data_IF_240453502563
#
_entry.id   IF_240453502563
#
_cell.length_a   1.000
_cell.length_b   1.000
_cell.length_c   1.000
_cell.angle_alpha   90.00
_cell.angle_beta   90.00
_cell.angle_gamma   90.00
#
_symmetry.space_group_name_H-M   'P 1'
#
loop_
_entity.id
_entity.type
_entity.pdbx_description
1 polymer ?
#
# COMPACT_ATOMS: atom_id res chain seq x y z
N UNK A 1 -56.18 -38.28 -11.97
CA UNK A 1 -54.70 -39.10 -12.28
C UNK A 1 -53.91 -37.47 -12.09
N UNK A 2 -53.16 -38.37 -10.83
CA UNK A 2 -51.78 -36.92 -10.32
C UNK A 2 -50.57 -37.24 -11.91
N UNK A 3 -49.94 -36.60 -13.32
CA UNK A 3 -49.21 -37.28 -14.20
C UNK A 3 -48.29 -37.15 -13.19
N UNK A 4 -47.39 -37.77 -12.44
CA UNK A 4 -46.20 -37.89 -12.22
C UNK A 4 -45.18 -37.14 -12.89
N UNK A 5 -44.10 -35.67 -13.14
CA UNK A 5 -43.71 -35.51 -14.37
C UNK A 5 -42.08 -35.59 -13.39
N UNK A 6 -41.94 -37.13 -13.50
CA UNK A 6 -39.95 -37.24 -13.36
C UNK A 6 -39.34 -36.65 -14.20
N UNK A 7 -38.03 -36.12 -13.63
CA UNK A 7 -36.88 -35.63 -14.68
C UNK A 7 -36.36 -36.70 -14.99
N UNK A 8 -35.98 -36.71 -16.87
CA UNK A 8 -34.97 -37.74 -17.05
C UNK A 8 -34.08 -37.90 -16.59
N UNK A 9 -33.12 -39.00 -16.62
CA UNK A 9 -31.55 -39.01 -16.79
C UNK A 9 -30.82 -38.19 -17.59
N UNK A 10 -31.03 -38.38 -18.51
CA UNK A 10 -30.41 -37.51 -19.63
C UNK A 10 -30.38 -35.99 -19.83
N UNK A 11 -31.71 -35.68 -19.09
CA UNK A 11 -32.31 -33.86 -18.57
C UNK A 11 -31.25 -33.96 -17.71
N UNK A 12 -31.01 -34.41 -16.69
CA UNK A 12 -30.35 -34.15 -15.25
C UNK A 12 -28.47 -34.02 -15.77
N UNK A 13 -28.15 -35.06 -16.92
CA UNK A 13 -26.98 -35.34 -17.17
C UNK A 13 -26.61 -34.22 -17.75
N UNK A 14 -27.45 -33.51 -18.91
CA UNK A 14 -26.96 -32.41 -19.78
C UNK A 14 -26.96 -31.09 -18.77
N UNK A 15 -27.85 -31.37 -17.99
CA UNK A 15 -27.39 -29.70 -16.86
C UNK A 15 -26.05 -29.92 -16.41
N UNK A 16 -26.36 -31.25 -15.32
CA UNK A 16 -24.58 -31.02 -14.81
C UNK A 16 -23.26 -30.97 -15.80
N UNK A 17 -23.07 -31.14 -17.16
CA UNK A 17 -22.58 -31.35 -18.13
C UNK A 17 -22.54 -29.31 -18.67
N UNK A 18 -23.61 -28.52 -18.14
CA UNK A 18 -23.70 -27.38 -19.02
C UNK A 18 -23.12 -26.98 -17.94
N UNK A 19 -23.35 -26.91 -16.36
CA UNK A 19 -23.19 -26.56 -15.01
C UNK A 19 -21.67 -26.43 -14.63
N UNK A 20 -21.18 -27.72 -15.19
CA UNK A 20 -19.51 -28.01 -15.16
C UNK A 20 -19.06 -27.04 -15.43
N UNK A 21 -18.92 -26.67 -17.08
CA UNK A 21 -18.45 -25.98 -17.65
C UNK A 21 -18.53 -24.28 -17.48
N UNK A 22 -19.96 -23.96 -16.85
CA UNK A 22 -20.11 -22.87 -17.03
C UNK A 22 -19.54 -22.20 -15.52
N UNK A 23 -19.43 -22.83 -14.56
CA UNK A 23 -18.34 -22.65 -13.64
C UNK A 23 -17.24 -23.12 -14.10
N UNK A 24 -16.64 -23.95 -15.05
CA UNK A 24 -14.88 -23.02 -15.14
C UNK A 24 -14.69 -21.76 -16.18
N UNK A 25 -15.74 -21.40 -16.63
CA UNK A 25 -15.26 -20.32 -17.56
C UNK A 25 -15.70 -19.00 -16.23
N UNK A 26 -16.76 -18.57 -15.55
CA UNK A 26 -16.90 -18.22 -14.21
C UNK A 26 -15.82 -17.63 -13.20
N UNK A 27 -15.33 -19.18 -12.91
CA UNK A 27 -14.15 -18.91 -11.64
C UNK A 27 -13.22 -18.00 -12.15
N UNK A 28 -12.55 -18.30 -13.15
CA UNK A 28 -11.66 -17.27 -14.05
C UNK A 28 -11.47 -16.01 -14.53
N UNK A 29 -13.03 -15.79 -14.95
CA UNK A 29 -13.27 -14.62 -15.13
C UNK A 29 -13.31 -13.75 -13.95
N UNK A 30 -13.75 -14.08 -12.92
CA UNK A 30 -13.77 -13.67 -11.31
C UNK A 30 -12.86 -13.13 -10.46
N UNK A 31 -11.78 -14.50 -11.10
CA UNK A 31 -10.17 -14.01 -10.50
C UNK A 31 -9.98 -13.00 -10.86
N UNK A 32 -10.16 -12.68 -12.59
CA UNK A 32 -9.42 -11.46 -13.62
C UNK A 32 -9.66 -10.36 -12.73
N UNK A 33 -11.05 -10.24 -12.50
CA UNK A 33 -11.66 -9.15 -12.17
C UNK A 33 -11.68 -8.44 -10.84
N UNK A 34 -11.22 -9.49 -9.99
CA UNK A 34 -11.20 -9.32 -8.68
C UNK A 34 -9.59 -8.81 -8.37
N UNK A 35 -8.46 -9.58 -9.61
CA UNK A 35 -7.29 -8.87 -9.30
C UNK A 35 -6.97 -7.70 -10.05
N UNK A 36 -7.80 -6.98 -10.93
CA UNK A 36 -7.71 -5.88 -11.32
C UNK A 36 -8.26 -5.15 -10.24
N UNK A 37 -9.58 -5.34 -10.08
CA UNK A 37 -10.19 -4.57 -8.54
C UNK A 37 -8.55 -4.33 -7.62
N UNK A 38 -8.14 -5.27 -7.54
CA UNK A 38 -7.01 -5.45 -5.92
C UNK A 38 -6.14 -4.08 -6.60
N UNK A 39 -5.37 -4.50 -7.89
CA UNK A 39 -4.38 -3.56 -8.91
C UNK A 39 -4.64 -2.31 -8.69
N UNK A 40 -5.86 -1.96 -9.21
CA UNK A 40 -6.78 -0.37 -8.72
C UNK A 40 -6.67 -0.11 -7.30
N UNK A 41 -7.15 -0.50 -6.33
CA UNK A 41 -7.04 -0.05 -4.97
C UNK A 41 -5.42 0.28 -4.66
N UNK A 42 -4.72 -0.71 -5.04
CA UNK A 42 -3.40 -0.95 -4.47
C UNK A 42 -2.44 0.62 -5.38
N UNK A 43 -2.52 1.08 -6.26
CA UNK A 43 -2.03 1.73 -6.97
C UNK A 43 -3.05 3.51 -6.57
N UNK A 44 -4.38 3.44 -6.52
CA UNK A 44 -4.96 4.28 -5.38
C UNK A 44 -4.36 5.15 -4.23
N UNK A 45 -4.50 3.59 -3.61
CA UNK A 45 -3.66 4.08 -2.44
C UNK A 45 -2.18 4.92 -2.11
N UNK A 46 -1.03 3.94 -2.88
CA UNK A 46 0.00 4.61 -3.37
C UNK A 46 -0.11 6.25 -4.19
N UNK A 47 -1.23 6.35 -4.94
CA UNK A 47 -1.08 7.54 -5.59
C UNK A 47 -1.19 9.09 -3.63
N UNK A 48 -2.46 8.27 -3.02
CA UNK A 48 -2.77 9.28 -2.07
C UNK A 48 -1.68 9.35 -1.16
N UNK A 49 -0.74 8.23 -0.79
CA UNK A 49 0.88 8.69 -0.14
C UNK A 49 1.26 9.59 -1.37
N UNK A 50 1.39 9.39 -2.35
CA UNK A 50 2.31 10.66 -2.93
C UNK A 50 1.72 12.00 -2.74
N UNK A 51 0.21 11.87 -3.05
CA UNK A 51 -0.17 13.36 -2.90
C UNK A 51 -0.21 13.57 -1.60
N UNK A 52 -0.19 13.10 -0.41
CA UNK A 52 0.38 13.34 0.98
C UNK A 52 1.49 14.13 1.15
N UNK A 53 2.61 13.12 0.12
CA UNK A 53 4.28 13.47 0.40
C UNK A 53 4.14 14.89 -0.43
N UNK A 54 3.99 15.11 -1.22
CA UNK A 54 3.95 16.47 -2.34
C UNK A 54 3.04 17.70 -1.08
N UNK A 55 2.02 17.37 -0.39
CA UNK A 55 1.20 18.56 0.25
C UNK A 55 2.36 18.56 1.20
N UNK A 56 2.44 17.63 2.24
CA UNK A 56 3.33 17.90 3.39
C UNK A 56 4.80 18.25 3.21
N UNK A 57 5.66 18.17 1.76
CA UNK A 57 7.03 18.95 1.58
C UNK A 57 6.67 19.99 1.08
N UNK A 58 5.62 20.90 0.57
CA UNK A 58 5.03 22.34 0.07
C UNK A 58 4.95 22.67 1.27
N UNK A 59 4.38 22.42 2.55
CA UNK A 59 4.01 22.60 3.96
C UNK A 59 5.40 23.41 4.45
N UNK A 60 6.13 22.00 4.73
CA UNK A 60 7.40 22.01 5.39
C UNK A 60 8.98 22.43 4.81
N UNK A 61 8.73 22.38 3.28
CA UNK A 61 10.38 23.16 2.49
C UNK A 61 9.93 24.80 2.40
N UNK A 62 8.72 24.66 2.68
CA UNK A 62 8.22 26.47 2.27
C UNK A 62 7.99 27.45 3.68
N UNK A 63 8.38 26.40 4.86
CA UNK A 63 8.39 27.24 6.45
C UNK A 63 7.17 27.82 6.46
N UNK A 64 5.93 27.43 5.67
CA UNK A 64 4.34 28.14 6.34
C UNK A 64 4.04 27.17 7.92
N UNK A 65 4.72 25.82 8.20
CA UNK A 65 4.44 25.65 9.34
C UNK A 65 5.52 24.66 9.47
N UNK A 66 6.07 24.60 10.58
CA UNK A 66 7.58 24.00 11.18
C UNK A 66 6.79 22.15 11.57
N UNK A 67 5.53 22.50 12.15
CA UNK A 67 4.96 21.01 12.16
C UNK A 67 4.50 19.98 11.72
N UNK A 68 4.57 19.19 11.33
CA UNK A 68 3.26 17.92 10.53
C UNK A 68 2.06 17.96 11.15
N UNK A 69 1.18 17.56 10.93
CA UNK A 69 0.22 18.04 12.06
C UNK A 69 -0.57 16.57 11.60
N UNK A 70 -0.01 15.34 10.60
CA UNK A 70 -0.58 14.65 10.42
C UNK A 70 0.72 13.43 10.96
N UNK A 71 2.03 14.43 11.08
CA UNK A 71 3.18 12.69 10.94
C UNK A 71 3.48 12.57 12.48
N UNK A 72 3.51 11.90 13.03
CA UNK A 72 3.98 11.79 14.48
C UNK A 72 5.12 11.20 14.97
N UNK A 73 5.66 11.37 16.16
CA UNK A 73 6.89 10.92 16.64
C UNK A 73 6.52 11.11 17.83
N UNK A 74 6.13 9.49 18.45
CA UNK A 74 5.36 9.24 19.46
C UNK A 74 4.43 9.71 19.64
N UNK A 75 4.35 10.36 20.98
CA UNK A 75 2.34 11.38 21.32
C UNK A 75 2.72 12.98 20.45
N UNK A 76 3.90 13.10 19.82
CA UNK A 76 4.25 14.74 19.48
C UNK A 76 4.05 14.71 18.12
N UNK A 77 3.98 15.67 17.44
CA UNK A 77 4.03 15.84 16.69
C UNK A 77 5.10 16.28 15.47
N UNK A 78 5.36 15.64 14.29
CA UNK A 78 6.74 15.38 13.44
C UNK A 78 7.28 17.31 13.64
N UNK A 79 8.54 17.98 13.84
CA UNK A 79 8.86 19.04 13.73
C UNK A 79 10.17 19.23 13.24
N UNK A 80 10.27 20.38 12.05
CA UNK A 80 11.38 20.84 11.44
C UNK A 80 12.59 20.97 12.19
N UNK A 81 13.87 20.38 11.68
CA UNK A 81 15.04 20.95 12.48
C UNK A 81 15.04 20.58 13.62
N UNK A 82 14.00 19.71 14.71
CA UNK A 82 14.10 19.04 16.22
C UNK A 82 14.51 17.17 15.48
N UNK A 83 13.51 17.26 14.26
CA UNK A 83 13.23 15.47 14.37
C UNK A 83 13.83 15.32 13.18
N UNK A 84 14.66 14.00 13.01
CA UNK A 84 15.06 13.53 11.47
C UNK A 84 14.45 12.40 10.48
N UNK A 85 15.03 12.58 9.35
CA UNK A 85 13.54 12.27 8.33
C UNK A 85 13.23 10.57 8.27
N UNK A 86 14.20 9.92 9.29
CA UNK A 86 14.22 8.73 9.83
C UNK A 86 12.11 8.89 10.30
N UNK A 87 12.70 9.37 11.18
CA UNK A 87 11.06 9.67 12.78
C UNK A 87 9.93 10.33 11.17
N UNK A 88 10.24 11.26 10.38
CA UNK A 88 9.52 11.43 9.78
C UNK A 88 8.81 10.23 9.04
N UNK A 89 9.71 9.61 8.01
CA UNK A 89 9.20 8.46 7.41
C UNK A 89 8.49 7.15 8.00
N UNK A 90 8.78 7.14 9.23
CA UNK A 90 8.12 5.67 10.37
C UNK A 90 6.93 6.60 10.74
N UNK A 91 6.57 7.97 10.80
CA UNK A 91 5.71 8.78 11.11
C UNK A 91 4.59 9.09 10.30
N UNK A 92 5.16 8.85 9.15
CA UNK A 92 4.00 8.94 7.36
C UNK A 92 3.57 7.91 7.50
N UNK A 93 4.39 6.23 7.71
CA UNK A 93 4.12 4.85 7.95
C UNK A 93 2.70 4.76 8.49
N UNK A 94 3.08 4.90 9.97
CA UNK A 94 2.47 4.64 10.77
C UNK A 94 0.94 5.70 10.23
N UNK A 95 1.09 6.42 10.02
CA UNK A 95 -0.17 7.33 9.58
C UNK A 95 -1.35 6.76 8.83
N UNK A 96 -0.10 6.17 7.76
CA UNK A 96 -0.77 5.30 6.71
C UNK A 96 -1.66 3.60 7.11
N UNK A 97 -0.86 3.07 8.38
CA UNK A 97 -1.15 2.43 9.00
C UNK A 97 -2.66 1.70 9.36
N UNK A 98 -2.61 0.89 9.67
CA UNK A 98 -3.88 0.01 10.22
C UNK A 98 -4.73 0.47 11.67
N UNK A 99 -4.19 1.90 12.09
CA UNK A 99 -4.34 2.52 13.15
C UNK A 99 -4.68 3.81 13.25
N UNK A 100 -4.24 5.09 13.91
CA UNK A 100 -5.11 5.87 14.34
C UNK A 100 -4.88 7.04 13.06
N UNK A 101 -5.06 6.80 12.25
CA UNK A 101 -4.87 7.10 11.16
C UNK A 101 -6.54 7.50 10.10
N UNK A 102 -6.53 8.14 9.02
CA UNK A 102 -7.67 8.78 7.97
C UNK A 102 -7.32 7.31 7.26
N UNK A 103 -5.88 6.92 6.76
CA UNK A 103 -5.94 6.88 5.40
C UNK A 103 -6.33 4.61 5.92
N UNK A 104 -5.79 4.18 7.21
CA UNK A 104 -5.99 2.90 6.89
C UNK A 104 -5.56 2.12 6.36
N UNK A 105 -4.59 1.93 5.12
CA UNK A 105 -4.54 1.41 4.29
C UNK A 105 -4.27 -0.06 4.18
N UNK A 106 -5.20 -0.55 3.68
CA UNK A 106 -4.86 -2.45 4.07
C UNK A 106 -3.92 -2.82 2.62
N UNK A 107 -3.13 -3.94 2.46
CA UNK A 107 -2.87 -4.63 1.27
C UNK A 107 -4.07 -5.00 0.41
N UNK A 108 -4.44 -5.27 -0.75
CA UNK A 108 -5.60 -5.72 -1.01
C UNK A 108 -5.39 -7.08 -1.75
N UNK A 109 -4.37 -7.20 -1.60
CA UNK A 109 -3.33 -8.59 -2.70
C UNK A 109 -3.01 -9.70 -0.70
N UNK A 110 -2.81 -8.84 -0.04
CA UNK A 110 -2.99 -9.90 1.48
C UNK A 110 -4.33 -9.64 1.96
N UNK A 111 -4.42 -10.57 3.40
CA UNK A 111 -5.49 -10.84 4.23
C UNK A 111 -5.72 -9.20 4.72
N UNK A 112 -6.77 -9.21 5.26
CA UNK A 112 -7.80 -7.72 5.52
C UNK A 112 -6.84 -7.09 6.47
N UNK A 113 -6.27 -7.63 7.77
CA UNK A 113 -5.06 -7.22 8.51
C UNK A 113 -3.99 -6.77 8.06
N UNK A 114 -3.60 -7.10 7.18
CA UNK A 114 -1.81 -6.55 6.50
C UNK A 114 -1.92 -5.38 6.19
N UNK A 115 -0.98 -4.54 6.55
CA UNK A 115 -0.90 -2.93 6.23
C UNK A 115 -0.32 -2.84 4.54
N UNK A 116 -0.72 -2.07 4.12
CA UNK A 116 0.29 -1.32 2.77
C UNK A 116 1.38 -0.79 3.07
N UNK A 117 1.58 -0.03 3.70
CA UNK A 117 2.70 1.34 3.86
C UNK A 117 3.60 0.75 4.43
N UNK A 118 5.01 0.79 4.63
CA UNK A 118 6.22 0.35 5.36
C UNK A 118 7.36 1.23 5.16
N UNK A 119 7.52 1.60 6.47
CA UNK A 119 9.13 2.53 6.30
C UNK A 119 10.27 1.92 6.95
N UNK A 120 10.98 1.59 5.61
CA UNK A 120 12.57 1.05 6.29
C UNK A 120 13.42 2.00 7.07
N UNK A 121 13.21 3.17 7.68
CA UNK A 121 13.45 3.40 8.76
C UNK A 121 13.22 2.93 10.16
N UNK A 122 11.99 2.62 10.20
CA UNK A 122 11.27 1.72 11.48
C UNK A 122 12.53 0.16 11.36
N UNK A 123 13.15 -0.19 12.15
CA UNK A 123 13.27 -1.47 12.28
C UNK A 123 12.13 -2.80 12.30
N UNK A 124 11.51 -2.86 12.82
CA UNK A 124 10.08 -3.57 12.88
C UNK A 124 9.63 -3.71 11.26
N UNK A 125 9.07 -2.76 11.03
CA UNK A 125 8.85 -2.98 9.73
C UNK A 125 10.09 -3.26 8.05
N UNK A 126 11.20 -3.24 8.70
CA UNK A 126 12.58 -3.49 7.51
C UNK A 126 12.78 -4.46 8.09
N UNK A 127 12.29 -5.22 9.33
CA UNK A 127 12.29 -6.71 9.55
C UNK A 127 11.21 -7.75 9.19
N UNK A 128 10.05 -7.05 8.58
CA UNK A 128 8.62 -7.60 8.73
C UNK A 128 8.64 -8.33 7.54
N UNK A 129 8.54 -9.85 7.77
CA UNK A 129 8.36 -10.79 6.09
C UNK A 129 7.47 -10.41 5.14
N UNK A 130 6.71 -9.70 4.98
CA UNK A 130 5.76 -9.01 4.39
C UNK A 130 6.15 -7.69 3.74
N UNK A 131 7.36 -7.21 4.02
CA UNK A 131 7.63 -5.65 3.22
C UNK A 131 7.64 -5.96 2.18
N UNK A 132 8.22 -6.86 1.05
CA UNK A 132 8.45 -7.00 -0.31
C UNK A 132 7.40 -7.76 -0.77
N UNK A 133 5.87 -7.80 -0.48
CA UNK A 133 4.86 -8.33 -1.61
C UNK A 133 4.25 -7.21 -1.96
N UNK A 134 3.87 -8.04 -3.12
CA UNK A 134 2.96 -7.80 -4.25
C UNK A 134 1.73 -6.21 -3.19
N UNK A 135 1.65 -5.08 -4.09
CA UNK A 135 1.19 -4.35 -3.83
C UNK A 135 1.58 -3.17 -2.62
N UNK A 136 2.44 -3.35 -1.70
CA UNK A 136 3.65 -2.78 -0.85
C UNK A 136 3.89 -1.55 -1.03
N UNK A 137 3.60 -0.19 -0.09
CA UNK A 137 4.10 0.74 -0.49
C UNK A 137 5.45 1.26 0.38
N UNK A 138 6.74 1.22 -0.17
CA UNK A 138 7.75 1.57 1.11
C UNK A 138 8.39 2.78 1.00
N UNK A 139 8.43 3.52 2.11
CA UNK A 139 9.02 4.67 2.42
C UNK A 139 10.87 4.48 3.10
N UNK A 140 11.55 4.86 1.99
CA UNK A 140 12.62 4.85 2.46
C UNK A 140 13.60 5.62 2.04
N UNK A 141 14.55 6.02 2.85
CA UNK A 141 15.84 6.94 2.59
C UNK A 141 16.46 6.79 0.99
N UNK A 142 16.85 7.66 0.61
CA UNK A 142 17.22 7.24 -1.16
C UNK A 142 18.53 6.40 -1.17
N UNK A 143 18.61 5.42 -1.54
CA UNK A 143 19.71 4.80 -0.99
C UNK A 143 21.09 5.01 -1.58
N UNK A 144 21.69 6.28 -2.65
CA UNK A 144 22.78 7.08 -2.84
C UNK A 144 22.76 8.27 -1.57
N UNK A 145 22.19 7.71 -0.47
CA UNK A 145 22.10 9.02 0.08
C UNK A 145 21.58 8.90 1.99
N UNK A 146 22.22 7.43 1.78
CA UNK A 146 22.05 6.86 3.45
C UNK A 146 22.14 7.10 4.87
N UNK A 147 23.07 8.14 4.71
CA UNK A 147 23.36 9.06 5.63
C UNK A 147 21.95 10.24 5.97
N UNK A 148 21.00 10.47 4.95
CA UNK A 148 20.38 11.51 4.89
C UNK A 148 18.54 11.36 6.41
N UNK A 149 18.52 9.67 6.44
CA UNK A 149 17.80 9.22 7.51
C UNK A 149 17.70 10.22 8.64
N UNK A 150 19.50 10.17 9.20
CA UNK A 150 19.73 10.74 10.59
C UNK A 150 19.58 12.03 10.81
N UNK A 151 19.76 13.00 9.38
CA UNK A 151 20.06 14.35 9.39
C UNK A 151 18.40 15.16 10.05
N UNK A 152 18.81 16.27 10.99
CA UNK A 152 17.35 16.73 11.06
C UNK A 152 17.37 18.44 10.42
N UNK A 153 18.23 18.34 9.36
CA UNK A 153 18.33 19.63 9.07
C UNK A 153 19.33 19.57 7.64
N UNK A 154 18.81 20.62 6.52
CA UNK A 154 19.42 20.67 5.46
C UNK A 154 18.60 19.47 3.98
N UNK A 155 19.01 19.35 3.14
CA UNK A 155 18.58 18.34 2.21
C UNK A 155 18.33 16.74 2.53
N UNK A 156 17.49 16.44 3.04
CA UNK A 156 16.85 14.98 3.31
C UNK A 156 16.43 14.11 2.18
N UNK A 157 17.13 13.59 1.08
CA UNK A 157 16.27 12.93 -0.17
C UNK A 157 15.91 11.66 0.72
N UNK A 158 14.76 10.93 -0.16
CA UNK A 158 13.74 9.56 0.42
C UNK A 158 12.99 9.29 -0.72
N UNK A 159 12.88 7.65 -1.34
CA UNK A 159 11.93 7.28 -2.00
C UNK A 159 10.79 7.17 -1.67
N UNK A 160 9.43 6.79 -2.26
CA UNK A 160 8.31 6.24 -2.62
C UNK A 160 8.24 5.02 -3.26
N UNK A 161 8.35 3.56 -3.17
CA UNK A 161 8.83 2.94 -4.20
C UNK A 161 7.50 2.16 -3.87
N UNK A 162 6.89 1.42 -4.99
CA UNK A 162 5.39 0.14 -5.22
C UNK A 162 6.15 -1.24 -5.31
N UNK A 163 6.04 -2.14 -4.61
CA UNK A 163 6.16 -3.69 -5.07
C UNK A 163 4.83 -3.96 -6.13
N UNK A 164 5.37 -4.40 -8.03
CA UNK A 164 4.37 -4.68 -8.68
C UNK A 164 3.73 -6.01 -8.60
N UNK A 165 5.11 -6.77 -8.13
CA UNK A 165 4.83 -8.04 -7.83
C UNK A 165 5.87 -8.59 -6.34
N UNK A 166 6.24 -9.69 -5.54
CA UNK A 166 6.79 -10.03 -4.55
C UNK A 166 8.03 -9.73 -4.59
N UNK A 167 8.79 -9.15 -4.34
CA UNK A 167 10.25 -8.92 -4.51
C UNK A 167 10.68 -8.15 -5.45
N UNK A 168 9.72 -7.64 -6.58
CA UNK A 168 10.16 -7.05 -7.82
C UNK A 168 9.27 -5.46 -7.57
N UNK A 169 10.20 -4.57 -7.40
CA UNK A 169 9.94 -3.14 -7.10
C UNK A 169 9.71 -2.49 -8.54
N UNK A 170 8.76 -2.14 -8.62
CA UNK A 170 7.84 -0.72 -9.79
C UNK A 170 9.18 0.27 -9.80
N UNK A 171 9.83 -0.03 -10.60
CA UNK A 171 10.76 1.08 -10.92
C UNK A 171 10.29 2.34 -11.80
N UNK A 172 9.50 2.64 -12.34
CA UNK A 172 8.47 3.05 -13.00
C UNK A 172 7.91 4.26 -12.20
N UNK A 173 7.11 3.63 -11.05
CA UNK A 173 6.47 4.16 -10.08
C UNK A 173 7.41 4.28 -9.06
N UNK A 174 8.56 4.41 -8.90
CA UNK A 174 9.55 5.11 -7.97
C UNK A 174 9.15 6.52 -8.55
N UNK A 175 8.86 7.27 -7.01
CA UNK A 175 8.91 8.63 -6.56
C UNK A 175 9.75 9.00 -5.62
N UNK A 176 10.85 10.24 -5.74
CA UNK A 176 11.66 10.57 -4.97
C UNK A 176 11.70 12.24 -4.63
N UNK A 177 11.45 12.29 -3.40
CA UNK A 177 11.40 13.39 -2.38
C UNK A 177 12.34 14.31 -1.69
N UNK A 178 12.65 15.33 -1.92
CA UNK A 178 13.17 16.05 -0.86
C UNK A 178 12.97 16.77 -0.03
N UNK A 179 13.04 16.71 1.42
CA UNK A 179 12.74 17.22 2.52
C UNK A 179 13.79 18.47 2.82
N UNK A 180 13.40 19.60 2.95
CA UNK A 180 15.03 20.85 3.26
C UNK A 180 14.95 20.78 4.77
#
# INVERSE_FOLDING_TARGET
MKKNSGFSLIELLVVVAIIGVLSGIGTVGFQRYVEAAKNKVALQNYDTVIDFFSTELIILNNNINEKSSLVKVGSNQWTKDTHNLNSFLTGSANYHDLGFGLANFKNPFANQTIKQVYSLSDPDDASDSNVAKKGNIILRVHPDHSTDGAKITGDRRFQVIYYSDDGVIDTVNTKEFTLK
#
